data_IF_968735054802
#
_entry.id   IF_968735054802
#
_cell.length_a   1.000
_cell.length_b   1.000
_cell.length_c   1.000
_cell.angle_alpha   90.00
_cell.angle_beta   90.00
_cell.angle_gamma   90.00
#
_symmetry.space_group_name_H-M   'P 1'
#
loop_
_entity.id
_entity.type
_entity.pdbx_description
1 polymer ?
#
# COMPACT_ATOMS: atom_id res chain seq x y z
N UNK A 1 24.55 1.23 26.26
CA UNK A 1 23.95 2.28 25.08
C UNK A 1 23.69 1.52 23.80
N UNK A 2 24.59 1.20 23.18
CA UNK A 2 24.58 0.38 21.73
C UNK A 2 23.77 -0.75 21.83
N UNK A 3 23.66 -1.45 22.42
CA UNK A 3 22.55 -2.55 22.59
C UNK A 3 21.66 -2.74 22.38
N UNK A 4 20.68 -1.35 23.58
CA UNK A 4 19.79 -0.74 23.10
C UNK A 4 19.27 -0.14 22.26
N UNK A 5 19.94 0.45 21.15
CA UNK A 5 19.72 1.19 20.43
C UNK A 5 19.67 -0.58 19.54
N UNK A 6 20.33 -1.19 18.55
CA UNK A 6 20.33 -2.42 18.23
C UNK A 6 19.39 -2.78 18.15
N UNK A 7 18.52 -2.85 19.64
CA UNK A 7 17.47 -4.36 19.73
C UNK A 7 16.43 -3.53 19.34
N UNK A 8 16.13 -2.19 19.07
CA UNK A 8 15.38 -1.48 19.20
C UNK A 8 15.31 -1.23 17.60
N UNK A 9 16.54 -0.92 17.07
CA UNK A 9 16.35 -0.93 15.45
C UNK A 9 16.36 -2.51 14.78
N UNK A 10 16.82 -3.41 15.60
CA UNK A 10 16.26 -5.00 15.16
C UNK A 10 15.15 -5.56 15.08
N UNK A 11 14.35 -4.70 16.07
CA UNK A 11 13.09 -5.28 16.48
C UNK A 11 11.80 -4.85 15.86
N UNK A 12 12.51 -3.54 15.48
CA UNK A 12 11.33 -2.76 14.02
C UNK A 12 11.61 -2.78 13.06
N UNK A 13 12.82 -3.32 12.52
CA UNK A 13 13.04 -3.82 11.13
C UNK A 13 12.53 -5.07 11.22
N UNK A 14 12.16 -6.23 12.14
CA UNK A 14 11.50 -7.44 11.94
C UNK A 14 9.79 -7.35 12.10
N UNK A 15 9.64 -5.70 12.91
CA UNK A 15 7.95 -5.64 12.23
C UNK A 15 7.77 -5.32 10.38
N UNK A 16 8.76 -3.98 10.81
CA UNK A 16 9.08 -3.59 9.61
C UNK A 16 9.21 -4.60 8.37
N UNK A 17 9.32 -5.71 8.04
CA UNK A 17 9.99 -6.96 7.06
C UNK A 17 8.56 -7.45 7.25
N UNK A 18 8.28 -7.56 8.66
CA UNK A 18 6.76 -8.27 8.14
C UNK A 18 5.44 -7.33 7.29
N UNK A 19 5.36 -6.49 7.66
CA UNK A 19 4.85 -5.09 6.99
C UNK A 19 5.04 -4.96 5.82
N UNK A 20 6.51 -4.90 5.41
CA UNK A 20 7.10 -4.56 3.87
C UNK A 20 6.97 -5.33 2.70
N UNK A 21 6.63 -7.05 3.16
CA UNK A 21 6.58 -7.94 2.59
C UNK A 21 5.06 -8.38 2.32
N UNK A 22 4.05 -7.59 2.93
CA UNK A 22 3.07 -7.33 2.80
C UNK A 22 1.94 -6.49 2.47
N UNK A 23 2.36 -4.95 2.60
CA UNK A 23 1.71 -3.87 2.28
C UNK A 23 2.55 -3.11 1.61
N UNK A 24 3.82 -3.11 0.92
CA UNK A 24 4.59 -2.13 0.41
C UNK A 24 5.12 -0.37 0.53
N UNK A 25 3.81 -0.04 1.48
CA UNK A 25 3.94 1.33 1.11
C UNK A 25 4.92 2.34 2.46
N UNK A 26 4.45 1.15 3.75
CA UNK A 26 4.69 1.57 5.40
C UNK A 26 5.67 -0.12 5.86
N UNK A 27 6.76 -0.14 5.45
CA UNK A 27 7.74 -1.17 5.09
C UNK A 27 8.49 -1.29 6.32
N UNK A 28 9.84 -1.15 5.66
CA UNK A 28 10.88 -1.54 6.97
C UNK A 28 11.45 -0.51 7.38
N UNK A 29 11.82 0.75 6.49
CA UNK A 29 12.62 1.97 6.92
C UNK A 29 11.66 2.64 7.86
N UNK A 30 10.39 2.78 7.41
CA UNK A 30 9.56 3.33 8.39
C UNK A 30 9.11 2.76 9.87
N UNK A 31 9.29 1.64 10.32
CA UNK A 31 8.84 0.82 11.81
C UNK A 31 10.39 0.94 12.28
N UNK A 32 11.79 0.81 11.23
CA UNK A 32 12.84 1.06 11.80
C UNK A 32 13.30 2.06 12.75
N UNK A 33 12.80 3.33 11.97
CA UNK A 33 13.02 5.14 12.57
C UNK A 33 11.87 5.16 13.36
N UNK A 34 11.09 4.51 13.26
CA UNK A 34 9.88 4.46 14.63
C UNK A 34 10.82 3.81 16.39
N UNK A 35 10.95 3.03 15.77
CA UNK A 35 11.74 2.01 16.89
C UNK A 35 12.83 2.99 17.71
N UNK A 36 13.87 3.10 16.25
CA UNK A 36 15.19 3.65 16.84
C UNK A 36 14.93 5.37 17.53
N UNK A 37 14.18 6.35 17.08
CA UNK A 37 13.45 7.51 17.66
C UNK A 37 13.10 7.28 19.01
N UNK A 38 11.84 6.37 19.19
CA UNK A 38 11.25 6.04 20.53
C UNK A 38 12.83 5.51 21.53
N UNK A 39 13.56 4.42 20.92
CA UNK A 39 14.74 4.22 21.84
C UNK A 39 15.49 5.85 21.86
N UNK A 40 15.59 6.70 21.36
CA UNK A 40 16.52 7.48 21.40
C UNK A 40 16.01 8.40 22.70
N UNK A 41 14.53 8.96 22.24
CA UNK A 41 14.29 9.32 23.76
C UNK A 41 13.82 8.90 25.12
N UNK A 42 13.53 7.60 24.76
CA UNK A 42 14.01 7.26 26.17
C UNK A 42 15.27 7.40 26.69
N UNK A 43 16.05 6.79 26.12
CA UNK A 43 17.78 6.89 26.16
C UNK A 43 18.01 8.44 27.06
N UNK A 44 17.49 9.71 26.27
CA UNK A 44 17.64 10.81 26.09
C UNK A 44 16.81 11.73 27.61
N UNK A 45 15.44 10.75 28.18
CA UNK A 45 14.99 11.08 29.21
C UNK A 45 16.05 10.44 30.42
N UNK A 46 16.70 8.95 30.30
CA UNK A 46 17.08 8.49 31.40
C UNK A 46 18.98 9.46 31.28
N UNK A 47 19.57 9.61 30.58
CA UNK A 47 20.88 9.67 30.64
C UNK A 47 20.87 11.30 30.29
N UNK A 48 20.10 12.39 29.61
CA UNK A 48 20.31 13.57 29.37
C UNK A 48 20.20 14.44 30.06
N UNK A 49 19.32 14.29 31.82
CA UNK A 49 18.71 14.97 32.02
C UNK A 49 19.74 14.98 33.77
N UNK A 50 20.33 15.05 34.24
CA UNK A 50 21.00 15.16 35.89
C UNK A 50 20.29 15.97 36.26
N UNK A 51 19.82 15.31 37.78
CA UNK A 51 18.67 16.42 38.19
C UNK A 51 17.69 15.52 39.10
N UNK A 52 17.17 14.16 39.28
CA UNK A 52 16.41 13.81 39.74
C UNK A 52 14.72 13.86 39.13
N UNK A 53 14.66 14.96 38.50
CA UNK A 53 13.60 15.34 38.11
C UNK A 53 13.08 14.53 36.18
N UNK A 54 13.97 13.83 35.74
CA UNK A 54 13.75 13.01 34.74
C UNK A 54 12.54 12.04 35.18
N UNK A 55 11.17 11.82 34.58
CA UNK A 55 9.73 11.23 34.79
C UNK A 55 10.26 10.29 33.30
N UNK A 56 10.30 9.10 33.19
CA UNK A 56 10.08 8.01 32.37
C UNK A 56 9.05 8.20 31.98
N UNK A 57 8.13 8.07 32.56
CA UNK A 57 6.98 8.24 32.34
C UNK A 57 6.31 9.53 31.29
N UNK A 58 7.01 10.01 31.46
CA UNK A 58 6.28 11.70 31.09
C UNK A 58 7.17 11.68 29.48
N UNK A 59 8.28 11.09 29.24
CA UNK A 59 8.76 11.13 28.03
C UNK A 59 8.06 9.50 27.21
N UNK A 60 7.48 8.33 27.81
CA UNK A 60 6.74 7.18 27.38
C UNK A 60 5.21 7.91 27.00
N UNK A 61 4.52 8.70 27.58
CA UNK A 61 3.34 9.54 27.41
C UNK A 61 3.87 10.17 25.91
N UNK A 62 4.74 11.22 25.79
CA UNK A 62 5.22 12.14 25.14
C UNK A 62 5.55 11.53 23.44
N UNK A 63 6.09 10.05 23.54
CA UNK A 63 6.00 9.01 21.80
C UNK A 63 4.73 8.53 21.74
N UNK A 64 3.76 8.25 22.93
CA UNK A 64 2.91 7.96 22.13
C UNK A 64 1.69 8.86 21.68
N UNK A 65 1.88 10.01 21.96
CA UNK A 65 1.12 11.46 21.60
C UNK A 65 1.63 11.78 20.27
N UNK A 66 2.99 11.62 20.18
CA UNK A 66 4.02 11.85 18.83
C UNK A 66 3.47 11.01 17.63
N UNK A 67 2.98 9.79 18.07
CA UNK A 67 3.11 8.40 17.49
C UNK A 67 1.60 8.95 16.90
N UNK A 68 0.58 9.52 17.81
CA UNK A 68 -1.05 9.66 17.31
C UNK A 68 -0.72 11.38 16.23
N UNK A 69 -0.02 11.74 16.52
CA UNK A 69 0.08 12.68 15.39
C UNK A 69 0.50 12.32 13.98
N UNK A 70 1.59 11.46 14.18
CA UNK A 70 1.79 10.60 12.63
C UNK A 70 1.11 9.90 12.13
N UNK A 71 0.32 8.92 12.88
CA UNK A 71 -1.15 8.12 12.40
C UNK A 71 -1.88 9.05 12.21
N UNK A 72 -2.37 10.06 12.26
CA UNK A 72 -3.52 11.08 11.59
C UNK A 72 -2.73 11.63 10.19
N UNK A 73 -1.31 11.58 10.30
CA UNK A 73 -0.74 11.94 9.00
C UNK A 73 -0.82 10.67 7.95
N UNK A 74 -0.55 9.33 8.13
CA UNK A 74 -0.70 8.02 7.35
C UNK A 74 -2.25 7.75 7.07
N UNK A 75 -3.55 8.04 7.89
CA UNK A 75 -4.76 7.50 8.24
C UNK A 75 -5.48 8.92 6.81
N UNK A 76 -5.42 8.23 5.72
CA UNK A 76 -6.39 9.01 4.87
C UNK A 76 -7.41 8.47 4.21
N UNK A 77 -8.40 9.99 4.19
CA UNK A 77 -9.87 9.37 3.82
C UNK A 77 -9.75 9.52 2.39
N UNK A 78 -10.85 8.62 1.79
CA UNK A 78 -10.67 8.28 0.25
C UNK A 78 -12.33 8.03 0.17
N UNK A 79 -13.20 9.16 -0.29
CA UNK A 79 -14.67 9.00 -0.34
C UNK A 79 -15.59 8.48 0.95
N UNK A 80 -15.85 7.35 1.05
CA UNK A 80 -16.49 6.57 2.19
C UNK A 80 -15.49 5.92 2.79
N UNK A 81 -14.03 5.55 2.18
CA UNK A 81 -13.16 4.60 2.47
C UNK A 81 -12.08 5.15 3.56
N UNK A 82 -11.71 4.73 4.42
CA UNK A 82 -10.65 5.30 5.43
C UNK A 82 -9.24 4.04 5.08
N UNK A 83 -8.36 4.47 4.58
CA UNK A 83 -7.17 4.19 4.48
C UNK A 83 -5.85 4.23 5.64
N UNK A 84 -5.44 3.07 5.52
CA UNK A 84 -3.83 3.60 6.32
C UNK A 84 -4.17 3.34 8.01
N UNK A 85 -4.84 2.55 8.56
CA UNK A 85 -5.45 2.64 9.76
C UNK A 85 -4.42 1.25 10.18
N UNK A 86 -4.56 0.33 9.70
CA UNK A 86 -3.31 -0.68 10.07
C UNK A 86 -1.81 -0.72 10.26
N UNK A 87 -1.95 0.66 9.46
CA UNK A 87 -0.52 1.13 9.09
C UNK A 87 -0.28 2.36 10.46
N UNK A 88 -0.92 2.67 10.86
CA UNK A 88 -1.06 3.81 12.38
C UNK A 88 -1.11 2.91 13.48
N UNK A 89 -1.88 2.12 13.33
CA UNK A 89 -1.54 0.71 14.62
C UNK A 89 -0.61 0.12 14.62
N UNK A 90 0.22 -0.37 13.36
CA UNK A 90 1.79 -0.92 13.62
C UNK A 90 2.41 0.00 14.28
N UNK A 91 2.68 1.37 13.40
CA UNK A 91 3.86 2.45 13.85
C UNK A 91 3.50 2.59 15.39
N UNK A 92 2.06 2.37 15.76
CA UNK A 92 2.35 2.69 17.15
C UNK A 92 2.80 1.61 18.26
N UNK A 93 2.70 0.54 18.00
CA UNK A 93 3.15 -0.51 18.32
C UNK A 93 4.44 -0.99 18.61
N UNK A 94 4.89 -0.25 17.08
CA UNK A 94 6.66 -0.51 16.94
C UNK A 94 6.95 0.55 18.02
N UNK A 95 7.15 1.67 18.44
CA UNK A 95 7.27 2.77 18.88
C UNK A 95 7.51 2.11 20.27
N UNK A 96 6.55 1.83 20.99
CA UNK A 96 6.49 1.32 22.29
C UNK A 96 7.24 0.03 22.33
N UNK A 97 7.22 -1.16 21.45
CA UNK A 97 8.70 -2.08 21.22
C UNK A 97 10.24 -0.68 21.67
N UNK A 98 10.09 0.07 20.87
CA UNK A 98 11.41 1.28 20.25
C UNK A 98 11.54 1.61 22.56
N UNK A 99 10.57 1.67 22.70
CA UNK A 99 10.54 2.52 24.00
C UNK A 99 10.93 1.60 24.95
N UNK A 100 10.31 0.44 24.94
CA UNK A 100 10.60 -0.83 26.05
C UNK A 100 12.69 -1.47 25.58
N UNK A 101 12.57 -1.13 24.28
CA UNK A 101 14.15 -1.85 24.06
C UNK A 101 14.85 -0.50 24.83
N UNK A 102 14.28 0.60 24.52
CA UNK A 102 15.42 2.17 24.90
C UNK A 102 15.51 1.73 27.17
N UNK A 103 14.29 1.50 27.47
CA UNK A 103 14.30 1.56 28.84
C UNK A 103 15.06 0.40 29.54
N UNK A 104 15.71 -0.73 28.20
CA UNK A 104 16.22 -2.18 28.81
C UNK A 104 15.60 -3.35 28.40
N UNK A 105 14.09 -3.34 28.66
CA UNK A 105 13.27 -4.50 28.88
C UNK A 105 13.46 -5.31 27.38
N UNK A 106 14.48 -6.12 27.33
CA UNK A 106 14.60 -6.58 26.18
C UNK A 106 13.50 -7.93 25.74
N UNK A 107 13.19 -8.62 26.92
CA UNK A 107 12.49 -9.72 26.71
C UNK A 107 11.04 -9.09 26.59
N UNK A 108 10.39 -8.12 27.81
CA UNK A 108 9.21 -7.94 26.87
C UNK A 108 9.14 -7.03 25.61
N UNK A 109 10.17 -6.23 24.99
CA UNK A 109 10.34 -5.64 24.06
C UNK A 109 10.17 -7.11 23.08
N UNK A 110 10.75 -8.07 23.33
CA UNK A 110 10.56 -8.98 21.94
C UNK A 110 9.43 -10.18 22.34
N UNK A 111 8.52 -10.33 23.29
CA UNK A 111 7.49 -10.50 23.26
C UNK A 111 6.29 -9.34 22.66
N UNK A 112 6.49 -8.52 22.64
CA UNK A 112 6.13 -7.80 22.11
C UNK A 112 5.78 -7.58 20.40
N UNK A 113 7.11 -7.32 19.98
CA UNK A 113 7.68 -7.61 18.65
C UNK A 113 6.49 -9.05 18.11
N UNK A 114 6.50 -10.06 19.16
CA UNK A 114 6.17 -11.64 18.70
C UNK A 114 4.68 -11.39 18.77
N UNK A 115 3.78 -10.95 19.73
CA UNK A 115 2.88 -10.36 19.80
C UNK A 115 2.11 -9.62 18.71
N UNK A 116 2.61 -8.39 18.07
CA UNK A 116 2.34 -7.33 17.13
C UNK A 116 2.63 -8.29 15.65
N UNK A 117 3.76 -9.28 15.60
CA UNK A 117 3.71 -9.95 14.44
C UNK A 117 2.46 -11.44 14.35
N UNK A 118 1.97 -11.55 15.25
CA UNK A 118 1.09 -12.82 15.09
C UNK A 118 0.17 -12.15 15.61
N UNK A 119 -0.42 -11.46 15.58
CA UNK A 119 -1.87 -10.59 15.18
C UNK A 119 -1.62 -9.82 14.27
N UNK A 120 -1.04 -9.63 13.20
CA UNK A 120 -1.02 -8.90 12.09
C UNK A 120 -1.13 -10.33 11.64
N UNK A 121 -0.48 -11.76 11.14
CA UNK A 121 -0.70 -13.16 10.99
C UNK A 121 -2.06 -13.64 10.61
N UNK A 122 -2.28 -13.74 11.89
CA UNK A 122 -3.96 -14.41 12.78
C UNK A 122 -4.76 -13.77 12.63
N UNK A 123 -5.11 -12.31 12.35
CA UNK A 123 -6.26 -12.38 11.90
C UNK A 123 -5.99 -12.00 10.65
N UNK A 124 -5.48 -11.80 9.52
CA UNK A 124 -5.71 -12.27 8.05
C UNK A 124 -6.11 -13.61 8.08
N UNK A 125 -5.39 -14.69 8.70
CA UNK A 125 -5.78 -16.08 8.32
C UNK A 125 -7.28 -16.22 8.93
N UNK A 126 -7.94 -15.26 10.06
CA UNK A 126 -9.16 -15.35 10.54
C UNK A 126 -9.91 -14.75 9.17
N UNK A 127 -9.92 -13.69 8.76
CA UNK A 127 -10.56 -13.22 7.33
C UNK A 127 -10.43 -13.56 6.84
N UNK A 128 -9.88 -14.39 6.04
CA UNK A 128 -10.02 -15.51 5.58
C UNK A 128 -11.25 -16.71 5.38
N UNK A 129 -11.47 -16.87 6.62
CA UNK A 129 -12.84 -17.64 6.97
C UNK A 129 -14.20 -16.85 6.97
N UNK A 130 -13.73 -15.90 7.52
CA UNK A 130 -15.21 -14.52 7.63
C UNK A 130 -15.53 -14.32 5.83
N UNK A 131 -14.34 -14.55 5.47
CA UNK A 131 -14.78 -13.90 3.76
C UNK A 131 -15.56 -14.56 2.53
N UNK A 132 -16.27 -15.70 3.31
CA UNK A 132 -17.26 -16.52 2.66
C UNK A 132 -18.43 -15.97 2.31
N UNK A 133 -18.45 -15.09 3.19
CA UNK A 133 -19.77 -14.07 2.27
C UNK A 133 -19.88 -12.81 1.40
N UNK A 134 -19.89 -12.93 0.37
CA UNK A 134 -19.97 -12.05 -0.97
C UNK A 134 -20.52 -10.45 -0.93
N UNK A 135 -19.43 -9.82 0.02
CA UNK A 135 -19.32 -8.63 0.43
C UNK A 135 -18.02 -8.14 -0.44
N UNK A 136 -18.37 -7.44 -1.59
CA UNK A 136 -17.67 -6.65 -2.69
C UNK A 136 -17.15 -5.52 -1.58
N UNK A 137 -16.78 -5.48 -0.10
CA UNK A 137 -16.79 -4.15 0.30
C UNK A 137 -15.45 -4.18 0.57
N UNK A 138 -14.64 -5.01 0.82
CA UNK A 138 -13.85 -5.60 2.23
C UNK A 138 -12.89 -6.09 1.99
N UNK A 139 -12.21 -5.57 1.01
CA UNK A 139 -10.63 -5.94 0.23
C UNK A 139 -9.57 -4.60 1.31
N UNK A 140 -8.68 -4.62 2.04
CA UNK A 140 -8.23 -3.26 1.56
C UNK A 140 -7.71 -2.81 0.86
N UNK A 141 -7.69 -1.17 0.71
CA UNK A 141 -7.84 -1.08 -0.40
C UNK A 141 -6.40 -0.21 -1.20
N UNK A 142 -5.31 -1.34 -0.82
CA UNK A 142 -4.27 -1.24 -1.14
C UNK A 142 -4.21 -2.67 -2.08
N UNK A 143 -5.18 -3.55 -1.81
CA UNK A 143 -5.14 -4.93 -2.40
C UNK A 143 -5.92 -5.32 -3.64
N UNK A 144 -6.71 -3.58 -4.03
CA UNK A 144 -7.61 -3.76 -4.94
C UNK A 144 -7.48 -2.97 -6.13
N UNK A 145 -7.02 -4.10 -7.22
CA UNK A 145 -6.59 -4.23 -8.17
C UNK A 145 -7.47 -2.81 -9.02
N UNK A 146 -6.25 -2.17 -9.82
CA UNK A 146 -6.83 -1.09 -10.35
C UNK A 146 -7.27 -1.61 -11.89
N UNK A 147 -8.50 -1.13 -11.85
CA UNK A 147 -9.08 -1.77 -13.30
C UNK A 147 -9.02 0.00 -14.39
N UNK A 148 -8.70 -0.51 -15.53
CA UNK A 148 -8.27 0.51 -16.50
C UNK A 148 -8.88 0.17 -17.41
N UNK A 149 -9.38 1.08 -18.24
CA UNK A 149 -10.08 0.92 -19.39
C UNK A 149 -9.56 1.70 -20.45
N UNK A 150 -8.93 1.05 -21.73
CA UNK A 150 -8.50 1.56 -22.50
C UNK A 150 -9.82 1.76 -23.89
N UNK A 151 -9.87 2.99 -24.44
CA UNK A 151 -10.95 2.56 -25.46
C UNK A 151 -10.79 3.68 -27.09
N UNK A 152 -10.51 2.75 -27.85
CA UNK A 152 -9.86 3.13 -29.11
C UNK A 152 -11.02 2.88 -30.25
N UNK A 153 -10.82 4.13 -31.00
CA UNK A 153 -12.18 4.23 -32.26
C UNK A 153 -11.42 3.82 -33.41
N UNK A 154 -11.94 2.93 -34.36
CA UNK A 154 -10.38 2.73 -35.35
C UNK A 154 -11.06 2.09 -36.51
N UNK A 155 -10.81 1.77 -37.58
CA UNK A 155 -11.01 1.55 -38.90
C UNK A 155 -11.71 0.17 -38.78
N UNK A 156 -12.44 -0.46 -39.60
CA UNK A 156 -12.82 -1.60 -39.08
C UNK A 156 -11.99 -2.69 -39.88
N UNK A 157 -11.18 -2.48 -40.77
CA UNK A 157 -9.73 -2.97 -41.47
C UNK A 157 -8.75 -3.23 -40.30
N UNK A 158 -8.83 -2.41 -39.39
CA UNK A 158 -7.43 -2.33 -38.39
C UNK A 158 -8.12 -2.78 -36.98
N UNK A 159 -9.66 -2.93 -36.50
CA UNK A 159 -10.05 -3.48 -35.33
C UNK A 159 -9.06 -4.79 -35.28
N UNK A 160 -9.37 -6.04 -36.11
CA UNK A 160 -8.32 -7.37 -35.66
C UNK A 160 -6.52 -6.72 -35.16
N UNK A 161 -6.08 -5.88 -35.56
CA UNK A 161 -4.74 -5.35 -35.54
C UNK A 161 -4.57 -5.09 -34.42
N UNK A 162 -5.14 -3.82 -34.07
CA UNK A 162 -5.71 -2.93 -32.66
C UNK A 162 -5.65 -3.69 -31.24
N UNK A 163 -6.70 -4.59 -31.49
CA UNK A 163 -7.00 -5.91 -30.61
C UNK A 163 -5.48 -6.92 -30.60
N UNK A 164 -5.04 -7.45 -31.13
CA UNK A 164 -3.79 -8.33 -30.83
C UNK A 164 -2.44 -7.38 -30.51
N UNK A 165 -2.17 -6.03 -30.81
CA UNK A 165 -1.49 -5.04 -30.35
C UNK A 165 -1.84 -4.56 -28.91
N UNK A 166 -3.20 -4.54 -28.50
CA UNK A 166 -3.61 -4.62 -26.67
C UNK A 166 -3.11 -5.50 -26.51
N UNK A 167 -3.44 -6.78 -27.02
CA UNK A 167 -3.06 -8.08 -26.11
C UNK A 167 -1.75 -8.33 -25.84
N UNK A 168 -0.68 -7.93 -27.08
CA UNK A 168 0.62 -8.28 -26.66
C UNK A 168 1.17 -6.92 -26.08
N UNK A 169 0.66 -5.88 -26.03
CA UNK A 169 1.33 -5.06 -25.22
C UNK A 169 1.21 -4.93 -23.95
N UNK A 170 -0.11 -5.54 -23.48
CA UNK A 170 -0.32 -5.79 -22.02
C UNK A 170 -0.07 -7.25 -21.71
N UNK A 171 0.23 -7.66 -22.15
CA UNK A 171 0.38 -9.58 -21.82
C UNK A 171 1.63 -9.40 -21.48
N UNK A 172 3.01 -8.80 -22.01
CA UNK A 172 4.24 -8.19 -21.26
C UNK A 172 4.50 -7.56 -20.01
N UNK A 173 3.03 -6.70 -19.62
CA UNK A 173 3.25 -6.58 -17.99
C UNK A 173 2.37 -6.91 -17.20
N UNK A 174 2.58 -6.40 -15.57
CA UNK A 174 1.65 -6.93 -14.81
C UNK A 174 0.32 -6.84 -15.23
N UNK A 175 -0.42 -6.42 -15.77
CA UNK A 175 -1.90 -6.19 -16.22
C UNK A 175 -2.54 -7.45 -16.71
N UNK A 176 -3.93 -7.90 -16.27
CA UNK A 176 -4.49 -9.12 -16.65
C UNK A 176 -5.65 -8.11 -17.05
N UNK A 177 -5.92 -9.00 -18.68
CA UNK A 177 -7.01 -8.75 -19.06
C UNK A 177 -8.20 -9.44 -18.49
N UNK A 178 -9.41 -8.44 -18.24
CA UNK A 178 -10.85 -8.11 -17.86
C UNK A 178 -11.45 -8.97 -18.59
N UNK A 179 -11.76 -7.93 -19.92
CA UNK A 179 -12.36 -8.04 -20.90
C UNK A 179 -12.46 -7.33 -22.15
N UNK A 180 -12.56 -7.51 -23.35
CA UNK A 180 -12.19 -6.77 -24.24
C UNK A 180 -13.98 -6.85 -25.70
N UNK A 181 -13.77 -6.22 -25.62
CA UNK A 181 -15.31 -6.10 -26.94
C UNK A 181 -14.48 -5.55 -28.35
N UNK A 182 -15.94 -5.25 -29.54
CA UNK A 182 -15.43 -4.44 -30.16
C UNK A 182 -16.84 -4.30 -30.82
N UNK A 183 -17.38 -3.20 -31.23
CA UNK A 183 -18.66 -2.85 -31.59
C UNK A 183 -18.67 -1.60 -32.41
N UNK A 184 -19.52 -1.85 -33.65
CA UNK A 184 -19.38 -0.52 -34.73
C UNK A 184 -20.01 0.26 -33.92
N UNK A 185 -19.54 1.35 -34.51
CA UNK A 185 -19.89 3.00 -33.92
C UNK A 185 -21.10 3.11 -35.10
N UNK A 186 -21.78 4.02 -34.74
CA UNK A 186 -23.15 4.85 -35.39
C UNK A 186 -22.70 5.78 -36.09
N UNK A 187 -21.27 6.47 -36.23
CA UNK A 187 -20.71 7.57 -36.42
C UNK A 187 -19.46 6.75 -37.19
N UNK A 188 -19.79 7.09 -38.87
CA UNK A 188 -19.01 6.80 -39.55
C UNK A 188 -18.01 5.54 -39.80
N UNK A 189 -18.98 4.41 -40.00
CA UNK A 189 -18.73 3.23 -40.03
C UNK A 189 -17.21 2.61 -39.50
N UNK A 190 -16.66 3.60 -38.13
CA UNK A 190 -15.49 3.17 -37.57
C UNK A 190 -16.15 1.72 -36.30
N UNK A 191 -15.15 1.33 -35.80
CA UNK A 191 -15.13 -0.06 -34.55
C UNK A 191 -14.42 0.73 -33.50
N UNK A 192 -15.24 0.76 -32.56
CA UNK A 192 -14.92 0.68 -31.01
C UNK A 192 -14.47 -0.07 -30.87
N UNK A 193 -12.93 -0.17 -30.02
CA UNK A 193 -12.49 -1.31 -29.49
C UNK A 193 -11.98 -0.79 -27.99
N UNK A 194 -12.95 -1.78 -27.17
CA UNK A 194 -12.90 -1.59 -25.73
C UNK A 194 -11.71 -2.56 -25.03
N UNK A 195 -10.93 -2.68 -23.89
CA UNK A 195 -10.12 -3.06 -23.07
C UNK A 195 -10.31 -2.90 -21.93
N UNK A 196 -10.64 -3.60 -21.19
CA UNK A 196 -10.45 -3.66 -19.68
C UNK A 196 -9.87 -4.23 -18.50
N UNK A 197 -8.57 -3.97 -17.94
CA UNK A 197 -7.52 -4.65 -17.36
C UNK A 197 -7.28 -4.08 -16.10
N UNK A 198 -7.19 -5.53 -15.51
CA UNK A 198 -6.61 -4.58 -13.70
C UNK A 198 -5.53 -5.10 -13.89
N UNK A 199 -4.64 -4.10 -12.63
CA UNK A 199 -3.08 -3.87 -11.73
C UNK A 199 -3.23 -4.44 -11.10
N UNK A 200 -2.27 -4.96 -10.17
CA UNK A 200 -2.31 -5.52 -8.56
C UNK A 200 -1.97 -3.70 -8.28
N UNK A 201 -0.97 -2.85 -8.97
CA UNK A 201 -0.91 -1.41 -8.38
C UNK A 201 -1.27 -0.22 -9.49
N UNK A 202 -1.41 0.80 -9.33
CA UNK A 202 -1.31 1.98 -10.59
C UNK A 202 0.00 2.13 -10.78
N UNK A 203 -0.18 2.12 -12.42
CA UNK A 203 0.42 1.38 -13.53
C UNK A 203 0.17 2.63 -14.50
N UNK A 204 0.07 3.68 -14.76
CA UNK A 204 -0.28 4.86 -15.67
C UNK A 204 0.82 4.69 -16.73
N UNK A 205 1.72 5.15 -15.99
CA UNK A 205 3.02 4.92 -16.84
C UNK A 205 3.45 4.62 -18.44
N UNK A 206 2.79 2.12 -17.55
CA UNK A 206 2.88 1.65 -18.41
C UNK A 206 1.55 1.66 -19.68
N UNK A 207 0.49 2.12 -18.96
CA UNK A 207 -0.59 2.39 -20.26
C UNK A 207 -0.54 3.23 -20.88
N UNK A 208 0.03 4.34 -20.64
CA UNK A 208 0.45 5.57 -21.55
C UNK A 208 1.99 4.63 -22.23
N UNK A 209 3.00 3.69 -22.83
CA UNK A 209 3.52 3.23 -23.50
C UNK A 209 2.81 2.20 -24.26
N UNK A 210 1.77 2.13 -23.40
CA UNK A 210 0.71 0.73 -24.44
C UNK A 210 0.15 1.64 -25.23
N UNK A 211 -0.58 2.67 -24.77
CA UNK A 211 -1.73 3.77 -25.81
C UNK A 211 -0.92 4.68 -26.46
N UNK A 212 0.21 4.83 -26.33
CA UNK A 212 0.93 5.92 -26.87
C UNK A 212 1.46 5.59 -28.51
N UNK A 213 1.96 4.89 -29.21
CA UNK A 213 2.22 3.99 -30.42
C UNK A 213 0.87 3.57 -30.95
N UNK A 214 -0.20 3.60 -30.63
CA UNK A 214 -1.53 3.33 -30.81
C UNK A 214 -2.31 4.90 -31.20
N UNK A 215 -2.19 5.38 -30.46
CA UNK A 215 -2.56 7.04 -30.75
C UNK A 215 -2.08 7.35 -32.29
N UNK A 216 -0.28 7.08 -32.82
CA UNK A 216 -0.08 7.05 -33.68
C UNK A 216 -0.49 6.42 -34.89
N UNK A 217 -1.43 5.69 -35.32
CA UNK A 217 -1.40 4.66 -35.95
C UNK A 217 -2.61 5.39 -37.17
N UNK A 218 -2.24 5.11 -38.62
CA UNK A 218 -3.47 5.95 -39.20
C UNK A 218 -4.46 5.27 -39.40
N UNK A 219 -4.67 4.39 -38.71
CA UNK A 219 -5.90 3.69 -39.18
C UNK A 219 -6.66 3.79 -37.67
N UNK A 220 -6.59 4.61 -36.61
CA UNK A 220 -6.81 4.98 -35.23
C UNK A 220 -7.39 6.44 -35.20
N UNK A 221 -8.88 6.18 -35.52
CA UNK A 221 -9.46 7.94 -34.88
C UNK A 221 -9.47 8.52 -33.92
N UNK A 222 -9.32 8.04 -32.88
CA UNK A 222 -8.82 8.34 -31.38
C UNK A 222 -8.72 6.85 -30.10
N UNK A 223 -7.70 6.93 -29.01
CA UNK A 223 -7.13 6.76 -28.34
C UNK A 223 -7.53 7.47 -26.78
N UNK A 224 -7.99 6.73 -26.07
CA UNK A 224 -8.79 7.55 -24.87
C UNK A 224 -8.26 6.13 -23.51
N UNK A 225 -7.65 6.65 -22.55
CA UNK A 225 -7.62 5.57 -21.02
C UNK A 225 -7.47 6.41 -20.39
N UNK A 226 -8.48 5.36 -19.12
CA UNK A 226 -8.76 6.39 -17.67
C UNK A 226 -8.47 5.05 -16.47
N UNK A 227 -8.92 5.10 -15.42
CA UNK A 227 -9.06 4.22 -14.24
C UNK A 227 -10.82 4.13 -14.46
N UNK A 228 -11.82 3.01 -14.25
CA UNK A 228 -12.82 2.92 -14.42
C UNK A 228 -13.12 3.27 -12.88
N UNK A 229 -13.81 4.13 -12.46
CA UNK A 229 -14.63 4.27 -11.24
C UNK A 229 -15.39 3.20 -10.76
N UNK A 230 -15.39 2.74 -9.81
CA UNK A 230 -15.89 1.47 -8.91
C UNK A 230 -17.79 2.59 -9.09
N UNK A 231 -18.69 2.40 -10.26
CA UNK A 231 -20.30 3.16 -10.06
C UNK A 231 -20.58 3.53 -10.98
N UNK A 232 -20.05 3.66 -12.21
CA UNK A 232 -20.85 3.81 -13.70
C UNK A 232 -21.09 2.61 -14.54
#
# INVERSE_FOLDING_TARGET
MLLRVVTGVGLGTLIGIERQYRSRRAGLRTNALVAVGSTLFVLLSAHGFSGGAADPTRVAAQIVSGIGFLGGGVILRDGFSVRGLNTAATLWCTAAVGALAGAGLYSTAVVGTAAVVAVNILLRLLGLQIDRFPASERTDPEDRAVIYEVVATVKPKAAIRVRAQLLQALGRSDFQLIAMTSTDTDQDGLVEVRAEFSAEHREDRQLELVTGPLSLEPSVGSVRWGVRAEGE
#
